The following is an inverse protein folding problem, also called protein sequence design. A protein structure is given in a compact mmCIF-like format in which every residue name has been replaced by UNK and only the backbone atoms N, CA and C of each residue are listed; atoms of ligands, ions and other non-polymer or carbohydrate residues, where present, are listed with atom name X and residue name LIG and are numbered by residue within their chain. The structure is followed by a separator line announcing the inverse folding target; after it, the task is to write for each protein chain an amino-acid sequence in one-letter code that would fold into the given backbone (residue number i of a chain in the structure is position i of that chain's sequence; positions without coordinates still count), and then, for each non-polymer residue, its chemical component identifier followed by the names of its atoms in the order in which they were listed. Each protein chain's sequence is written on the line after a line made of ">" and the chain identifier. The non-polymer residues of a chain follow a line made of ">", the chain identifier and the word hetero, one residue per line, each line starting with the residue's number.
data_IF_927618716939
#
_entry.id   IF_927618716939
#
_cell.length_a   1.000
_cell.length_b   1.000
_cell.length_c   1.000
_cell.angle_alpha   90.00
_cell.angle_beta   90.00
_cell.angle_gamma   90.00
#
_symmetry.space_group_name_H-M   'P 1'
#
loop_
_entity.id
_entity.type
_entity.pdbx_description
1 polymer ?
#
# COMPACT_ATOMS: atom_id res chain seq x y z
N UNK A 1 48.95 -3.18 22.37
CA UNK A 1 48.34 -4.42 21.96
C UNK A 1 47.23 -4.74 22.68
N UNK A 2 47.52 -4.66 23.96
CA UNK A 2 46.25 -5.08 25.01
C UNK A 2 44.86 -3.74 24.78
N UNK A 3 45.34 -2.78 24.76
CA UNK A 3 44.35 -1.29 24.72
C UNK A 3 43.94 -1.54 23.20
N UNK A 4 43.98 -1.95 22.16
CA UNK A 4 43.88 -1.74 21.25
C UNK A 4 42.67 -3.29 21.05
N UNK A 5 43.04 -4.45 21.64
CA UNK A 5 42.09 -5.44 21.67
C UNK A 5 41.11 -5.10 22.54
N UNK A 6 41.50 -4.23 23.39
CA UNK A 6 40.04 -3.75 24.05
C UNK A 6 38.96 -2.52 23.56
N UNK A 7 39.76 -1.97 22.65
CA UNK A 7 39.40 -1.19 21.69
C UNK A 7 38.20 -1.52 20.70
N UNK A 8 38.82 -2.86 19.78
CA UNK A 8 38.06 -3.42 18.87
C UNK A 8 36.99 -4.44 19.16
N UNK A 9 37.20 -4.41 20.61
CA UNK A 9 35.69 -5.47 21.52
C UNK A 9 34.79 -4.40 21.83
N UNK A 10 35.52 -3.40 22.48
CA UNK A 10 33.97 -1.93 22.82
C UNK A 10 33.13 -1.60 21.63
N UNK A 11 34.16 -1.37 20.32
CA UNK A 11 33.55 -1.03 19.11
C UNK A 11 32.28 -2.06 18.78
N UNK A 12 32.50 -3.19 18.82
CA UNK A 12 31.48 -4.18 18.12
C UNK A 12 30.40 -4.45 19.24
N UNK A 13 30.56 -4.13 20.65
CA UNK A 13 29.99 -3.97 21.91
C UNK A 13 28.75 -3.49 21.64
N UNK A 14 28.89 -1.81 21.39
CA UNK A 14 28.49 -0.33 21.44
C UNK A 14 27.64 -0.67 19.86
N UNK A 15 28.14 -0.97 18.60
CA UNK A 15 27.54 -1.26 17.25
C UNK A 15 26.60 -2.14 17.86
N UNK A 16 26.62 -3.00 18.25
CA UNK A 16 25.36 -4.15 18.10
C UNK A 16 24.34 -3.76 19.32
N UNK A 17 24.92 -2.58 20.26
CA UNK A 17 23.75 -1.97 21.09
C UNK A 17 23.35 -0.89 20.10
N UNK A 18 23.75 -0.07 19.01
CA UNK A 18 22.95 0.91 18.28
C UNK A 18 22.35 0.19 17.21
N UNK A 19 22.69 -1.17 16.64
CA UNK A 19 21.81 -2.09 16.20
C UNK A 19 20.64 -2.30 16.75
N UNK A 20 20.50 -2.69 17.72
CA UNK A 20 19.65 -3.29 18.68
C UNK A 20 18.57 -2.40 18.68
N UNK A 21 18.56 -1.23 18.35
CA UNK A 21 18.01 -0.06 19.39
C UNK A 21 17.41 0.10 17.58
N UNK A 22 18.11 0.74 16.73
CA UNK A 22 17.54 0.69 15.67
C UNK A 22 17.04 0.17 14.63
N UNK A 23 17.36 -1.21 14.76
CA UNK A 23 16.23 -2.64 14.31
C UNK A 23 14.75 -2.44 15.01
N UNK A 24 14.55 -2.48 15.82
CA UNK A 24 13.54 -2.43 16.82
C UNK A 24 12.77 -1.55 16.09
N UNK A 25 12.94 0.13 15.80
CA UNK A 25 12.08 1.12 15.56
C UNK A 25 12.66 1.08 14.21
N UNK A 26 13.06 0.63 13.51
CA UNK A 26 12.65 0.38 11.52
C UNK A 26 12.00 -1.17 11.10
N UNK A 27 11.95 -2.24 12.11
CA UNK A 27 11.23 -2.96 11.84
C UNK A 27 9.48 -2.63 12.52
N UNK A 28 9.45 -1.70 13.70
CA UNK A 28 8.14 -1.61 13.87
C UNK A 28 7.73 -0.60 12.63
N UNK A 29 8.20 0.38 12.36
CA UNK A 29 7.69 1.29 11.08
C UNK A 29 7.37 0.25 9.60
N UNK A 30 8.10 -0.75 9.46
CA UNK A 30 7.92 -1.60 8.63
C UNK A 30 7.06 -2.36 8.62
N UNK A 31 6.47 -2.49 10.12
CA UNK A 31 5.09 -3.57 10.03
C UNK A 31 3.81 -2.41 10.10
N UNK A 32 3.76 -1.58 10.51
CA UNK A 32 2.75 -0.58 10.56
C UNK A 32 2.31 0.19 9.02
N UNK A 33 3.69 -0.21 8.25
CA UNK A 33 3.40 0.27 6.68
C UNK A 33 2.67 -0.59 6.44
N UNK A 34 3.11 -1.90 6.77
CA UNK A 34 2.39 -3.42 6.10
C UNK A 34 1.06 -3.38 6.46
N UNK A 35 1.11 -3.29 7.78
CA UNK A 35 -0.37 -3.52 8.39
C UNK A 35 -1.38 -2.28 7.48
N UNK A 36 -1.19 -0.99 7.31
CA UNK A 36 -2.27 -0.15 6.61
C UNK A 36 -2.06 -0.81 5.20
N UNK A 37 -0.97 -0.96 4.55
CA UNK A 37 -1.53 -1.90 3.75
C UNK A 37 -2.53 -2.77 3.18
N UNK A 38 -1.96 -3.61 3.91
CA UNK A 38 -3.02 -4.42 4.07
C UNK A 38 -4.45 -4.28 4.10
N UNK A 39 -4.80 -3.59 5.35
CA UNK A 39 -6.10 -2.95 5.28
C UNK A 39 -6.90 -2.07 4.21
N UNK A 40 -5.69 -1.29 3.57
CA UNK A 40 -6.40 -0.57 2.33
C UNK A 40 -6.66 -1.14 0.82
N UNK A 41 -5.65 -2.50 0.69
CA UNK A 41 -6.05 -3.85 0.03
C UNK A 41 -7.22 -4.18 0.39
N UNK A 42 -7.48 -4.40 1.17
CA UNK A 42 -8.44 -5.69 1.46
C UNK A 42 -9.74 -4.64 1.29
N UNK A 43 -10.09 -3.40 1.44
CA UNK A 43 -10.74 -2.41 1.42
C UNK A 43 -11.31 -2.60 0.03
N UNK A 44 -10.10 -2.26 -1.13
CA UNK A 44 -10.05 -1.61 -2.52
C UNK A 44 -11.02 -3.46 -3.11
N UNK A 45 -10.21 -4.67 -2.53
CA UNK A 45 -10.36 -5.94 -2.96
C UNK A 45 -12.13 -6.10 -2.58
N UNK A 46 -12.68 -5.83 -1.64
CA UNK A 46 -13.93 -6.08 -1.05
C UNK A 46 -15.21 -5.43 -0.83
N UNK A 47 -14.54 -4.08 -1.45
CA UNK A 47 -15.72 -2.76 -1.46
C UNK A 47 -16.65 -2.85 -2.46
N UNK A 48 -17.84 -3.12 -1.86
CA UNK A 48 -19.22 -2.99 -2.99
C UNK A 48 -19.28 -1.72 -3.57
N UNK A 49 -19.10 -0.68 -2.69
CA UNK A 49 -19.46 0.73 -3.02
C UNK A 49 -18.11 1.01 -3.98
N UNK A 50 -17.06 0.54 -4.10
CA UNK A 50 -16.45 1.48 -5.05
C UNK A 50 -16.63 0.43 -6.72
N UNK A 51 -17.42 -1.02 -6.07
CA UNK A 51 -17.54 -1.30 -7.45
C UNK A 51 -19.23 -1.29 -7.85
N UNK A 52 -20.09 -0.62 -7.38
CA UNK A 52 -21.05 0.54 -7.49
C UNK A 52 -20.86 1.40 -8.66
N UNK A 53 -19.97 2.69 -7.69
CA UNK A 53 -19.50 3.82 -8.62
C UNK A 53 -18.91 3.45 -9.86
N UNK A 54 -18.08 2.30 -10.14
CA UNK A 54 -17.54 1.96 -11.39
C UNK A 54 -18.60 1.69 -12.28
N UNK A 55 -19.08 0.71 -11.75
CA UNK A 55 -20.60 0.25 -12.47
C UNK A 55 -21.43 1.67 -13.10
N UNK A 56 -21.39 2.37 -12.17
CA UNK A 56 -22.25 3.74 -13.22
C UNK A 56 -21.69 4.09 -13.80
N UNK A 57 -20.60 4.57 -13.35
CA UNK A 57 -19.47 5.13 -14.39
C UNK A 57 -19.51 4.04 -16.30
N UNK A 58 -19.46 3.24 -15.97
CA UNK A 58 -19.24 2.27 -17.16
C UNK A 58 -20.43 2.48 -17.75
N UNK A 59 -21.69 2.15 -17.14
CA UNK A 59 -22.70 2.53 -17.87
C UNK A 59 -23.16 3.88 -18.34
N UNK A 60 -23.09 4.82 -17.78
CA UNK A 60 -23.29 6.73 -18.49
C UNK A 60 -22.28 6.56 -19.87
N UNK A 61 -20.94 5.98 -19.23
CA UNK A 61 -20.09 6.19 -20.60
C UNK A 61 -20.32 5.35 -21.68
N UNK A 62 -20.72 4.01 -21.52
CA UNK A 62 -21.49 3.17 -22.51
C UNK A 62 -22.72 3.95 -23.34
N UNK A 63 -23.36 4.58 -22.45
CA UNK A 63 -24.69 5.02 -22.91
C UNK A 63 -24.57 6.45 -24.13
N UNK A 64 -23.19 7.10 -23.76
CA UNK A 64 -22.80 8.42 -24.19
C UNK A 64 -21.95 7.80 -25.68
N UNK A 65 -20.59 6.75 -25.26
CA UNK A 65 -20.40 6.12 -26.49
C UNK A 65 -21.29 5.24 -27.13
N UNK A 66 -22.58 4.78 -26.86
CA UNK A 66 -23.17 4.06 -27.61
C UNK A 66 -24.11 5.52 -29.02
N UNK A 67 -24.46 6.62 -28.31
CA UNK A 67 -25.51 7.89 -28.68
C UNK A 67 -24.48 8.78 -29.84
N UNK A 68 -23.04 8.92 -29.19
CA UNK A 68 -22.22 9.45 -30.50
C UNK A 68 -21.20 9.02 -30.80
N UNK A 69 -20.36 8.01 -30.51
CA UNK A 69 -19.62 7.35 -31.30
C UNK A 69 -20.00 6.49 -32.45
N UNK A 70 -19.06 6.58 -33.69
CA UNK A 70 -19.57 5.96 -34.58
C UNK A 70 -19.56 4.01 -34.46
N UNK A 71 -18.54 4.14 -33.67
CA UNK A 71 -18.54 2.79 -33.02
C UNK A 71 -19.24 1.94 -31.77
N UNK A 72 -20.46 1.99 -32.76
CA UNK A 72 -21.58 1.52 -31.28
C UNK A 72 -21.10 0.09 -30.47
N UNK A 73 -20.27 -0.23 -29.83
CA UNK A 73 -19.69 -0.95 -29.22
C UNK A 73 -20.25 -1.02 -27.71
N UNK A 74 -20.52 -1.98 -26.89
CA UNK A 74 -20.92 -1.51 -25.86
C UNK A 74 -19.59 -2.78 -25.18
N UNK A 75 -18.32 -1.98 -24.47
CA UNK A 75 -17.63 -1.96 -23.05
C UNK A 75 -18.24 -2.88 -22.20
N UNK A 76 -17.34 -3.71 -21.87
CA UNK A 76 -17.85 -4.65 -20.31
C UNK A 76 -17.11 -4.07 -19.25
N UNK A 77 -16.00 -3.24 -19.73
CA UNK A 77 -14.92 -2.65 -18.52
C UNK A 77 -14.14 -1.70 -19.14
N UNK A 78 -13.97 -0.80 -17.96
CA UNK A 78 -13.23 0.54 -17.99
C UNK A 78 -11.69 0.01 -17.01
N UNK A 79 -10.67 0.53 -18.06
CA UNK A 79 -9.46 0.89 -16.79
C UNK A 79 -9.50 2.09 -16.37
N UNK A 80 -9.21 2.09 -14.67
CA UNK A 80 -8.95 3.08 -13.74
C UNK A 80 -8.62 4.50 -13.83
N UNK A 81 -7.41 4.28 -14.86
CA UNK A 81 -7.01 5.30 -15.55
C UNK A 81 -8.27 6.20 -16.42
N UNK A 82 -9.19 5.86 -16.65
CA UNK A 82 -10.06 5.87 -17.35
C UNK A 82 -10.93 7.08 -16.28
N UNK A 83 -11.26 7.13 -15.39
CA UNK A 83 -11.32 7.95 -14.15
C UNK A 83 -11.13 9.40 -14.80
N UNK A 84 -10.15 9.44 -14.60
CA UNK A 84 -9.77 10.72 -15.06
C UNK A 84 -10.35 11.91 -16.22
N UNK A 85 -10.29 10.73 -16.92
CA UNK A 85 -11.81 11.40 -18.28
C UNK A 85 -12.67 11.69 -18.00
N UNK A 86 -13.79 10.87 -16.69
CA UNK A 86 -14.57 11.31 -16.35
C UNK A 86 -14.50 12.41 -15.35
N UNK A 87 -13.78 13.04 -14.86
CA UNK A 87 -13.76 13.70 -13.58
C UNK A 87 -13.60 15.22 -14.35
N UNK A 88 -12.45 15.03 -15.65
CA UNK A 88 -12.64 16.33 -16.45
C UNK A 88 -13.18 16.56 -17.75
N UNK A 89 -14.48 15.55 -17.76
CA UNK A 89 -15.45 15.90 -18.88
C UNK A 89 -16.61 16.90 -18.97
N UNK A 90 -16.04 17.67 -19.63
CA UNK A 90 -17.01 18.92 -19.65
C UNK A 90 -18.06 19.41 -20.45
N UNK A 91 -19.33 19.30 -20.63
CA UNK A 91 -19.90 19.93 -22.02
C UNK A 91 -20.18 21.44 -21.74
N UNK A 92 -20.82 22.16 -22.20
CA UNK A 92 -20.94 23.78 -22.42
C UNK A 92 -21.18 24.37 -20.89
N UNK A 93 -21.98 23.56 -19.82
CA UNK A 93 -22.16 24.09 -18.80
C UNK A 93 -22.25 23.08 -17.66
N UNK A 94 -22.00 21.81 -18.14
CA UNK A 94 -22.02 20.79 -17.04
C UNK A 94 -21.22 19.53 -17.25
N UNK A 95 -20.31 19.20 -16.01
CA UNK A 95 -19.62 18.47 -15.89
C UNK A 95 -20.06 16.74 -15.61
N UNK A 96 -19.41 15.95 -15.97
CA UNK A 96 -19.87 14.73 -16.28
C UNK A 96 -19.82 14.31 -14.69
N UNK A 97 -19.08 14.44 -14.34
CA UNK A 97 -18.60 13.93 -12.32
C UNK A 97 -19.86 14.78 -12.02
N UNK A 98 -20.26 15.35 -11.69
CA UNK A 98 -21.67 16.39 -11.03
C UNK A 98 -22.50 15.48 -11.54
N UNK A 99 -22.62 14.98 -12.72
CA UNK A 99 -24.11 14.52 -13.15
C UNK A 99 -23.94 12.76 -12.47
N UNK A 100 -22.72 12.14 -12.49
CA UNK A 100 -22.45 10.99 -11.52
C UNK A 100 -23.16 10.97 -10.31
N UNK A 101 -22.84 11.96 -9.76
CA UNK A 101 -22.74 12.56 -8.27
C UNK A 101 -24.55 12.56 -7.92
N UNK A 102 -25.05 13.24 -8.96
CA UNK A 102 -26.31 13.39 -8.72
C UNK A 102 -27.23 11.69 -8.84
N UNK A 103 -26.56 11.10 -9.73
CA UNK A 103 -27.02 9.66 -10.11
C UNK A 103 -27.34 8.77 -8.64
N UNK A 104 -25.64 9.00 -7.96
CA UNK A 104 -25.49 8.41 -7.01
C UNK A 104 -26.71 8.55 -5.88
N UNK A 105 -26.62 10.09 -5.56
CA UNK A 105 -27.87 10.51 -4.58
C UNK A 105 -29.50 10.07 -5.47
N UNK A 106 -29.66 10.24 -6.34
CA UNK A 106 -30.60 9.11 -6.83
C UNK A 106 -31.28 7.85 -6.26
N UNK A 107 -30.37 7.02 -6.58
CA UNK A 107 -30.04 5.80 -6.40
C UNK A 107 -29.99 5.84 -4.63
N UNK A 108 -29.95 6.81 -3.66
CA UNK A 108 -29.68 6.54 -2.45
C UNK A 108 -28.52 5.90 -2.06
N UNK A 109 -27.38 6.21 -2.46
CA UNK A 109 -25.62 5.98 -2.46
C UNK A 109 -25.52 7.05 -1.28
N UNK A 110 -24.97 6.44 -0.11
CA UNK A 110 -24.24 6.90 1.20
C UNK A 110 -22.78 7.12 0.37
N UNK A 111 -22.43 8.06 0.05
CA UNK A 111 -21.39 8.80 -0.25
C UNK A 111 -20.07 8.96 1.03
N UNK A 112 -20.80 9.26 2.02
CA UNK A 112 -19.87 9.74 3.45
C UNK A 112 -19.07 8.50 4.13
N UNK A 113 -20.26 7.27 3.78
CA UNK A 113 -19.99 5.81 3.77
C UNK A 113 -18.63 5.54 3.17
N UNK A 114 -19.28 5.98 1.52
CA UNK A 114 -18.02 5.45 1.07
C UNK A 114 -16.29 5.95 1.27
N UNK A 115 -16.69 7.39 1.52
CA UNK A 115 -15.54 8.21 1.49
C UNK A 115 -14.58 7.74 3.12
N UNK A 116 -15.72 7.23 4.00
CA UNK A 116 -15.03 6.87 5.28
C UNK A 116 -14.52 5.16 4.97
N UNK A 117 -14.52 4.40 4.58
CA UNK A 117 -14.68 3.23 3.77
C UNK A 117 -12.99 3.15 3.47
N UNK A 118 -12.47 4.44 2.93
CA UNK A 118 -11.40 4.82 1.91
C UNK A 118 -10.30 5.62 3.07
N UNK A 119 -10.53 6.00 4.30
CA UNK A 119 -10.19 6.50 5.07
C UNK A 119 -8.62 6.39 5.06
N UNK A 120 -8.05 5.32 5.40
CA UNK A 120 -6.49 4.87 5.63
C UNK A 120 -5.83 5.12 4.00
N UNK A 121 -6.66 5.00 2.88
CA UNK A 121 -6.38 4.92 1.90
C UNK A 121 -5.61 6.90 1.59
N UNK A 122 -6.07 7.34 1.93
CA UNK A 122 -5.00 8.67 2.11
C UNK A 122 -4.14 9.11 2.78
N UNK A 123 -3.77 8.05 3.76
CA UNK A 123 -2.69 8.14 4.58
C UNK A 123 -1.67 7.18 3.64
N UNK A 124 -2.23 6.21 2.76
CA UNK A 124 -1.26 5.47 2.35
C UNK A 124 -0.57 5.10 0.84
N UNK A 125 -1.58 5.68 -0.06
CA UNK A 125 -1.67 6.04 -1.30
C UNK A 125 -0.33 6.18 -1.87
N UNK A 126 0.60 6.52 -1.95
CA UNK A 126 1.78 6.19 -2.28
C UNK A 126 3.16 5.04 -1.96
N UNK A 127 2.05 4.18 -1.31
CA UNK A 127 2.94 3.49 -0.46
C UNK A 127 3.24 1.79 -1.21
N UNK A 128 4.59 1.65 -1.78
CA UNK A 128 5.34 0.75 -2.94
C UNK A 128 5.66 -0.46 -2.13
N UNK A 129 5.02 -1.87 -2.63
CA UNK A 129 5.33 -2.74 -2.36
C UNK A 129 6.69 -3.39 -2.36
N UNK A 130 7.31 -2.98 -3.66
CA UNK A 130 8.94 -3.52 -3.89
C UNK A 130 9.38 -2.25 -3.00
N UNK A 131 9.40 -1.26 -2.77
CA UNK A 131 10.51 -0.07 -1.90
C UNK A 131 10.40 -1.20 -0.55
N UNK A 132 9.15 -1.37 0.10
CA UNK A 132 9.09 -2.32 1.26
C UNK A 132 9.74 -3.35 1.40
N UNK A 133 9.85 -4.69 0.51
CA UNK A 133 10.32 -5.51 -0.07
C UNK A 133 11.79 -5.46 0.21
N UNK A 134 12.54 -4.61 -0.28
CA UNK A 134 14.13 -3.58 -1.04
C UNK A 134 14.13 -3.47 1.25
N UNK A 135 13.67 -2.68 1.33
CA UNK A 135 13.91 -2.47 3.13
C UNK A 135 13.85 -3.80 3.91
N UNK A 136 12.98 -4.59 3.90
CA UNK A 136 13.01 -5.39 4.39
C UNK A 136 14.27 -6.55 4.01
N UNK A 137 14.73 -6.58 3.17
CA UNK A 137 15.89 -7.53 2.54
C UNK A 137 17.15 -6.59 3.07
N UNK A 138 17.06 -5.58 3.00
CA UNK A 138 18.08 -4.84 3.62
C UNK A 138 18.31 -5.10 5.09
N UNK A 139 17.57 -4.95 5.86
CA UNK A 139 17.19 -5.09 7.12
C UNK A 139 17.96 -6.64 7.35
N UNK A 140 17.29 -7.84 7.03
CA UNK A 140 17.34 -9.17 6.90
C UNK A 140 18.84 -9.35 6.90
N UNK A 141 19.90 -8.52 5.82
CA UNK A 141 21.20 -8.44 5.20
C UNK A 141 21.74 -8.35 6.76
N UNK A 142 21.48 -6.84 7.03
CA UNK A 142 22.20 -6.29 7.93
C UNK A 142 22.48 -7.29 9.55
N UNK A 143 21.11 -7.57 9.43
CA UNK A 143 20.94 -8.73 11.05
C UNK A 143 21.78 -10.06 10.57
N UNK A 144 21.72 -10.52 9.55
CA UNK A 144 23.19 -11.27 9.04
C UNK A 144 24.39 -10.81 9.45
N UNK A 145 24.73 -9.73 8.87
CA UNK A 145 26.12 -9.09 9.33
C UNK A 145 26.29 -9.35 10.46
N UNK A 146 25.34 -8.31 11.35
CA UNK A 146 25.68 -7.87 12.89
C UNK A 146 25.43 -9.44 13.61
N UNK A 147 24.98 -10.49 12.63
CA UNK A 147 25.10 -11.95 13.58
C UNK A 147 25.97 -12.19 13.37
N UNK A 148 27.03 -11.93 12.36
CA UNK A 148 27.97 -12.74 12.16
C UNK A 148 29.54 -12.16 13.45
N UNK A 149 29.15 -10.72 13.63
CA UNK A 149 29.78 -10.13 14.77
C UNK A 149 29.31 -11.09 16.09
N UNK A 150 28.08 -10.83 16.22
CA UNK A 150 27.65 -11.29 17.61
C UNK A 150 28.45 -12.82 17.61
N UNK A 151 28.78 -13.36 16.84
CA UNK A 151 29.33 -14.79 16.88
C UNK A 151 30.95 -14.75 17.07
N UNK A 152 31.39 -13.62 16.77
CA UNK A 152 32.31 -13.93 16.55
C UNK A 152 33.15 -13.07 18.31
N UNK A 153 32.27 -12.82 19.03
CA UNK A 153 32.48 -12.49 20.71
C UNK A 153 32.41 -13.45 21.25
N UNK A 154 33.03 -13.03 22.38
CA UNK A 154 32.98 -13.92 23.64
C UNK A 154 31.82 -14.19 24.41
N UNK A 155 31.88 -15.54 24.92
CA UNK A 155 30.77 -15.89 25.16
C UNK A 155 29.92 -15.15 26.56
N UNK A 156 30.58 -14.22 27.79
CA UNK A 156 30.59 -13.47 28.37
C UNK A 156 28.69 -12.73 27.91
N UNK A 157 29.60 -11.82 26.93
CA UNK A 157 29.10 -10.36 25.81
C UNK A 157 28.20 -11.36 25.16
N UNK A 158 27.97 -12.35 24.12
CA UNK A 158 26.77 -13.28 23.83
C UNK A 158 25.71 -13.10 24.28
N UNK A 159 25.69 -13.52 25.73
CA UNK A 159 25.08 -13.63 26.90
C UNK A 159 23.77 -12.39 26.61
N UNK A 160 24.21 -11.06 26.78
CA UNK A 160 23.79 -9.70 26.63
C UNK A 160 22.92 -9.41 25.06
N UNK A 161 23.03 -10.24 24.04
CA UNK A 161 22.19 -10.10 22.82
C UNK A 161 21.43 -11.39 22.41
N UNK A 162 21.60 -12.81 23.08
CA UNK A 162 20.83 -13.94 22.55
C UNK A 162 19.67 -13.63 22.33
N UNK A 163 18.67 -13.23 23.62
CA UNK A 163 17.39 -12.68 23.69
C UNK A 163 17.24 -11.89 22.46
N UNK A 164 17.97 -10.61 21.95
CA UNK A 164 17.30 -9.65 21.22
C UNK A 164 17.83 -10.55 19.50
N UNK A 165 18.31 -11.53 19.61
CA UNK A 165 18.78 -12.36 18.02
C UNK A 165 17.56 -13.06 18.00
N UNK A 166 17.11 -13.73 19.13
CA UNK A 166 16.41 -14.83 19.28
C UNK A 166 15.10 -13.95 18.68
N UNK A 167 14.64 -12.78 19.50
CA UNK A 167 13.12 -11.98 18.97
C UNK A 167 13.47 -11.44 17.91
N UNK A 168 14.17 -10.66 17.56
CA UNK A 168 14.54 -10.10 16.15
C UNK A 168 14.36 -11.14 15.12
N UNK A 169 14.86 -12.62 14.96
CA UNK A 169 14.59 -13.42 14.21
C UNK A 169 13.10 -13.60 13.82
N UNK A 170 12.48 -13.48 15.06
CA UNK A 170 10.98 -14.13 15.19
C UNK A 170 10.40 -13.25 14.56
N UNK A 171 10.46 -11.62 14.79
CA UNK A 171 10.28 -10.29 14.38
C UNK A 171 10.25 -10.38 12.84
N UNK A 172 11.29 -10.58 11.82
CA UNK A 172 11.74 -10.42 10.92
C UNK A 172 10.92 -11.92 10.25
N UNK A 173 10.83 -13.02 10.34
CA UNK A 173 9.93 -13.90 9.79
C UNK A 173 8.37 -13.70 9.96
N UNK A 174 7.83 -12.96 10.63
CA UNK A 174 6.53 -12.27 11.19
C UNK A 174 6.33 -10.86 10.53
N UNK A 175 7.11 -9.99 10.05
CA UNK A 175 7.08 -9.26 9.48
C UNK A 175 7.13 -9.23 7.49
N UNK A 176 7.89 -10.64 7.59
CA UNK A 176 8.12 -11.45 6.04
C UNK A 176 6.78 -11.87 5.72
N UNK A 177 6.29 -12.45 6.95
CA UNK A 177 4.78 -13.25 6.85
C UNK A 177 3.40 -11.95 5.82
N UNK A 178 3.46 -11.20 7.03
CA UNK A 178 1.93 -9.70 6.46
C UNK A 178 2.71 -9.20 5.81
N UNK A 179 4.20 -8.97 4.97
CA UNK A 179 4.64 -8.39 3.40
C UNK A 179 3.97 -9.67 2.31
N UNK A 180 4.38 -10.58 2.44
CA UNK A 180 3.05 -11.84 1.80
C UNK A 180 2.40 -11.81 2.05
N UNK A 181 1.12 -11.54 2.95
CA UNK A 181 0.04 -11.25 2.82
C UNK A 181 -0.90 -9.97 1.95
N UNK A 182 0.21 -9.28 2.04
CA UNK A 182 0.20 -7.62 1.19
C UNK A 182 0.07 -7.99 -0.44
N UNK A 183 1.40 -8.81 -0.47
CA UNK A 183 1.69 -9.31 -1.35
C UNK A 183 0.66 -9.87 -2.76
N UNK A 184 -0.42 -11.18 -2.09
CA UNK A 184 -1.01 -11.80 -2.21
C UNK A 184 -2.39 -10.78 -2.66
N UNK A 185 -2.81 -9.94 -1.55
CA UNK A 185 -3.71 -9.27 -2.32
C UNK A 185 -3.69 -7.89 -3.22
N UNK A 186 -2.28 -7.46 -3.00
CA UNK A 186 -2.11 -6.78 -4.46
C UNK A 186 -2.41 -7.24 -5.66
N UNK A 187 -1.76 -8.67 -5.72
CA UNK A 187 -2.03 -9.70 -6.75
C UNK A 187 -3.70 -9.87 -7.29
N UNK A 188 -4.02 -9.87 -5.78
CA UNK A 188 -5.90 -10.01 -6.24
C UNK A 188 -6.50 -8.95 -6.84
N UNK A 189 -6.16 -7.94 -6.59
CA UNK A 189 -6.66 -6.44 -6.58
C UNK A 189 -6.23 -6.22 -8.04
N UNK A 190 -4.93 -6.58 -8.59
CA UNK A 190 -4.65 -6.51 -9.92
C UNK A 190 -5.77 -7.06 -10.65
N UNK A 191 -5.45 -8.29 -10.25
CA UNK A 191 -6.33 -9.50 -11.36
C UNK A 191 -7.89 -8.48 -11.29
N UNK A 192 -8.13 -8.23 -10.19
CA UNK A 192 -9.77 -7.73 -10.10
C UNK A 192 -9.96 -6.07 -10.91
N UNK A 193 -8.77 -5.23 -10.89
CA UNK A 193 -8.66 -4.27 -12.32
C UNK A 193 -8.45 -4.51 -13.64
N UNK A 194 -7.97 -5.81 -14.17
CA UNK A 194 -7.47 -5.91 -15.06
C UNK A 194 -5.66 -5.43 -15.10
N UNK A 195 -5.06 -4.91 -14.45
CA UNK A 195 -4.05 -4.57 -14.49
C UNK A 195 -2.52 -5.53 -14.85
N UNK A 196 -1.74 -5.11 -15.46
CA UNK A 196 -0.19 -5.95 -15.37
C UNK A 196 -0.14 -7.06 -14.00
N UNK A 197 0.23 -7.90 -13.79
CA UNK A 197 0.79 -8.50 -12.77
C UNK A 197 1.97 -7.82 -12.29
N UNK A 198 2.52 -7.99 -13.23
CA UNK A 198 4.22 -6.67 -12.74
C UNK A 198 3.82 -5.07 -12.60
N UNK A 199 2.66 -4.69 -13.17
CA UNK A 199 2.83 -2.99 -12.74
C UNK A 199 3.18 -3.13 -11.43
N UNK A 200 3.50 -1.67 -11.15
CA UNK A 200 3.02 -1.23 -9.87
C UNK A 200 1.58 -0.46 -9.29
N UNK A 201 0.97 -1.10 -8.43
CA UNK A 201 -0.08 -0.90 -7.84
C UNK A 201 -0.40 0.43 -7.30
N UNK A 202 0.79 1.37 -7.32
CA UNK A 202 0.63 2.85 -6.31
C UNK A 202 -0.07 3.79 -7.41
N UNK A 203 -0.17 3.34 -8.61
CA UNK A 203 -1.38 3.96 -9.67
C UNK A 203 -2.60 3.75 -9.35
N UNK A 204 -2.93 2.28 -9.26
CA UNK A 204 -4.58 2.20 -8.74
C UNK A 204 -5.09 3.18 -7.40
N UNK A 205 -4.19 2.88 -6.71
CA UNK A 205 -4.51 3.17 -5.27
C UNK A 205 -4.56 5.13 -6.03
N UNK A 206 -3.55 5.11 -6.11
CA UNK A 206 -3.74 7.39 -6.68
C UNK A 206 -5.23 7.61 -7.65
N UNK A 207 -5.76 6.53 -8.34
CA UNK A 207 -6.67 6.79 -9.46
C UNK A 207 -7.99 6.45 -8.16
N UNK A 208 -8.08 5.45 -7.52
CA UNK A 208 -9.18 6.13 -5.96
C UNK A 208 -9.40 6.83 -5.50
N UNK A 209 -7.85 7.05 -5.37
CA UNK A 209 -8.01 8.24 -4.05
C UNK A 209 -8.30 9.71 -4.12
N UNK A 210 -7.82 10.03 -5.80
CA UNK A 210 -8.42 11.16 -6.56
C UNK A 210 -9.84 11.31 -7.02
N UNK A 211 -10.86 9.84 -7.12
CA UNK A 211 -12.23 9.74 -7.00
C UNK A 211 -12.58 10.53 -5.49
N UNK A 212 -12.09 9.92 -4.57
CA UNK A 212 -12.54 9.92 -3.20
C UNK A 212 -12.14 11.72 -2.51
N UNK A 213 -11.30 11.84 -3.37
CA UNK A 213 -11.07 13.64 -3.06
C UNK A 213 -12.47 14.22 -3.90
N UNK A 214 -12.49 13.91 -4.93
CA UNK A 214 -13.41 14.49 -5.97
C UNK A 214 -14.99 14.59 -5.64
N UNK A 215 -15.19 13.48 -4.61
CA UNK A 215 -16.58 13.46 -3.92
C UNK A 215 -16.34 14.38 -2.22
N UNK A 216 -15.12 13.93 -2.08
CA UNK A 216 -14.89 14.93 -0.84
C UNK A 216 -15.68 16.65 -1.19
N UNK A 217 -14.51 17.39 -2.28
CA UNK A 217 -14.69 18.38 -2.76
C UNK A 217 -16.73 18.97 -3.14
N UNK A 218 -17.07 17.59 -3.49
CA UNK A 218 -18.93 18.36 -3.99
C UNK A 218 -19.44 18.40 -2.47
N UNK A 219 -19.07 17.67 -1.45
CA UNK A 219 -20.22 17.60 -0.21
C UNK A 219 -19.76 19.01 0.50
N UNK A 220 -18.47 19.19 0.83
CA UNK A 220 -18.04 20.49 0.78
C UNK A 220 -18.35 22.05 0.25
#
# INVERSE_FOLDING_TARGET
>A
MLDYANLGFLNNFIELKIYEFEFIESLQIVDRIIYLEVIVLKNICNSHSLRYILCLILKIGNIIGYTYSSNKKKIQGLKLESLDQVLNYKSKNNYLFEFVIEMLKVNSFDINNFINEFEMLTKNNQTDLESIKNNLNDEIHKFKEKLNIFYSMDSEYQKHFSNFFGYGSEMLKNTSKEYYVAYELTVKCKKLFGEDPNSNFVKVKQDIFILIESLRKYLN
#
